data_IF_163819232262
#
_entry.id   IF_163819232262
#
_cell.length_a   1.000
_cell.length_b   1.000
_cell.length_c   1.000
_cell.angle_alpha   90.00
_cell.angle_beta   90.00
_cell.angle_gamma   90.00
#
_symmetry.space_group_name_H-M   'P 1'
#
loop_
_entity.id
_entity.type
_entity.pdbx_description
1 polymer ?
#
# COMPACT_ATOMS: atom_id res chain seq x y z
N UNK A 1 4.00 5.55 -12.68
CA UNK A 1 2.73 7.03 -12.47
C UNK A 1 1.31 6.53 -12.79
N UNK A 2 0.68 5.05 -12.48
CA UNK A 2 -0.34 5.18 -12.58
C UNK A 2 -1.92 4.15 -12.00
N UNK A 3 -1.08 4.55 -10.58
CA UNK A 3 -1.99 4.02 -9.72
C UNK A 3 -2.61 5.23 -8.66
N UNK A 4 -2.42 6.36 -8.99
CA UNK A 4 -2.80 7.29 -8.45
C UNK A 4 -4.42 7.94 -8.97
N UNK A 5 -5.66 7.76 -7.55
CA UNK A 5 -6.95 7.78 -7.80
C UNK A 5 -7.75 6.47 -7.99
N UNK A 6 -7.40 5.40 -7.95
CA UNK A 6 -8.03 3.95 -8.56
C UNK A 6 -8.03 3.43 -7.02
N UNK A 7 -9.83 3.08 -6.83
CA UNK A 7 -10.24 2.48 -5.30
C UNK A 7 -9.44 1.51 -5.02
N UNK A 8 -8.82 1.52 -3.67
CA UNK A 8 -8.20 0.21 -3.19
C UNK A 8 -6.72 0.59 -2.91
N UNK A 9 -6.27 1.42 -3.42
CA UNK A 9 -5.02 2.08 -3.55
C UNK A 9 -4.90 2.54 -2.23
N UNK A 10 -3.23 2.83 -1.42
CA UNK A 10 -3.30 3.48 -0.18
C UNK A 10 -2.61 5.10 -1.21
N UNK A 11 -3.68 6.28 -0.30
CA UNK A 11 -3.90 7.56 -0.70
C UNK A 11 -3.14 8.74 0.10
N UNK A 12 -2.89 7.99 1.36
CA UNK A 12 -2.11 8.52 2.27
C UNK A 12 -1.21 7.88 3.57
N UNK A 13 -0.11 8.19 4.01
CA UNK A 13 0.75 7.71 5.24
C UNK A 13 0.48 8.48 6.12
N UNK A 14 0.68 8.37 7.37
CA UNK A 14 0.06 8.56 8.69
C UNK A 14 1.05 7.89 9.60
N UNK A 15 1.70 8.37 10.66
CA UNK A 15 2.26 7.76 12.40
C UNK A 15 1.46 8.72 13.37
N UNK A 16 1.51 8.33 14.55
CA UNK A 16 1.05 8.83 15.79
C UNK A 16 1.85 9.10 16.53
N UNK A 17 1.98 10.05 17.54
CA UNK A 17 3.36 11.38 17.72
C UNK A 17 3.32 10.29 19.42
N UNK A 18 4.59 9.48 19.87
CA UNK A 18 4.43 9.36 20.56
C UNK A 18 4.22 10.20 21.58
N UNK A 19 4.59 10.79 22.57
CA UNK A 19 4.01 11.79 23.01
C UNK A 19 2.38 12.15 23.75
N UNK A 20 2.04 13.17 22.33
CA UNK A 20 0.91 13.62 22.17
C UNK A 20 -0.48 13.19 21.57
N UNK A 21 0.03 11.86 21.01
CA UNK A 21 -1.03 10.93 20.47
C UNK A 21 -1.86 11.31 19.09
N UNK A 22 -1.35 13.10 18.69
CA UNK A 22 -1.78 13.18 17.66
C UNK A 22 -1.29 12.50 16.26
N UNK A 23 -2.32 12.12 15.34
CA UNK A 23 -1.99 12.04 14.27
C UNK A 23 -1.06 12.62 12.94
N UNK A 24 -0.01 12.66 12.63
CA UNK A 24 0.89 13.61 11.78
C UNK A 24 0.49 12.58 10.03
N UNK A 25 0.75 13.10 9.00
CA UNK A 25 0.99 12.81 7.60
C UNK A 25 2.27 12.80 7.00
N UNK A 26 2.88 11.91 6.90
CA UNK A 26 4.28 11.49 6.05
C UNK A 26 4.05 11.67 4.82
N UNK A 27 5.16 12.54 4.29
CA UNK A 27 4.73 13.53 2.59
C UNK A 27 4.83 12.12 1.90
N UNK A 28 5.67 10.76 2.15
CA UNK A 28 6.67 9.90 1.13
C UNK A 28 6.01 8.46 1.84
N UNK A 29 5.75 7.77 0.74
CA UNK A 29 6.13 6.30 0.84
C UNK A 29 6.88 6.04 1.73
N UNK A 30 8.54 6.24 1.13
CA UNK A 30 9.71 5.86 1.44
C UNK A 30 9.96 6.32 2.27
N UNK A 31 9.62 7.72 3.32
CA UNK A 31 9.70 8.04 4.73
C UNK A 31 8.78 7.42 5.83
N UNK A 32 7.74 7.01 5.29
CA UNK A 32 6.73 6.21 5.85
C UNK A 32 7.38 4.60 6.11
N UNK A 33 7.87 4.16 4.89
CA UNK A 33 8.76 2.67 5.25
C UNK A 33 9.36 2.89 6.34
N UNK A 34 10.18 3.88 6.14
CA UNK A 34 12.18 4.48 6.91
C UNK A 34 11.50 4.50 7.97
N UNK A 35 10.68 4.97 8.87
CA UNK A 35 9.63 5.64 10.08
C UNK A 35 9.38 4.07 10.58
N UNK A 36 8.50 3.37 9.93
CA UNK A 36 7.43 2.57 10.57
C UNK A 36 8.93 1.01 10.61
N UNK A 37 10.01 0.79 9.78
CA UNK A 37 10.85 -0.34 10.03
C UNK A 37 11.82 -0.02 11.27
N UNK A 38 11.70 1.26 11.50
CA UNK A 38 12.91 1.59 12.79
C UNK A 38 11.98 2.11 13.96
N UNK A 39 10.80 1.86 13.95
CA UNK A 39 9.50 2.49 14.68
C UNK A 39 10.42 2.18 16.35
N UNK A 40 10.13 0.57 16.54
CA UNK A 40 10.16 -0.11 17.92
C UNK A 40 11.84 0.40 18.51
N UNK A 41 12.60 1.19 17.61
CA UNK A 41 13.98 1.06 18.01
C UNK A 41 14.25 3.09 17.77
N UNK A 42 13.21 3.73 17.24
CA UNK A 42 13.19 5.07 16.68
C UNK A 42 11.81 5.37 16.63
N UNK A 43 10.93 5.41 17.78
CA UNK A 43 9.85 6.19 17.90
C UNK A 43 9.83 7.44 17.30
N UNK A 44 8.74 7.75 16.70
CA UNK A 44 7.99 9.00 16.23
C UNK A 44 7.50 9.97 17.22
N UNK A 45 8.09 11.27 16.99
CA UNK A 45 7.60 12.77 17.51
C UNK A 45 7.56 13.93 16.64
N UNK A 46 6.39 14.53 16.78
CA UNK A 46 5.95 15.53 16.56
C UNK A 46 7.49 16.34 15.94
N UNK A 47 8.59 16.36 16.74
CA UNK A 47 9.79 17.20 17.09
C UNK A 47 10.59 17.01 15.28
N UNK A 48 10.27 15.70 14.93
CA UNK A 48 11.16 15.01 13.60
C UNK A 48 10.43 15.54 12.22
N UNK A 49 9.36 16.42 12.31
CA UNK A 49 9.09 16.73 11.56
C UNK A 49 9.17 18.70 11.68
N UNK A 50 9.64 19.24 9.98
CA UNK A 50 9.85 20.61 10.36
C UNK A 50 8.25 21.09 10.72
N UNK A 51 8.70 22.33 11.66
CA UNK A 51 7.55 23.23 11.65
C UNK A 51 6.10 22.30 12.56
N UNK A 52 6.61 21.71 13.08
CA UNK A 52 5.46 20.72 14.07
C UNK A 52 6.16 20.22 15.35
N UNK A 53 4.73 20.72 15.89
CA UNK A 53 5.42 20.44 17.34
C UNK A 53 3.92 19.91 18.28
N UNK A 54 4.36 19.36 19.52
CA UNK A 54 3.10 18.46 20.17
C UNK A 54 1.60 19.64 20.53
N UNK A 55 2.12 20.91 20.27
CA UNK A 55 0.83 22.01 20.44
C UNK A 55 -0.26 22.36 19.09
N UNK A 56 0.77 21.75 17.81
CA UNK A 56 -0.27 22.15 16.27
C UNK A 56 -1.42 21.20 16.55
N UNK A 57 -2.48 21.19 15.97
CA UNK A 57 -3.22 20.73 15.66
C UNK A 57 -2.96 19.47 15.46
N UNK A 58 -4.03 18.26 15.32
CA UNK A 58 -3.35 16.71 14.27
C UNK A 58 -3.46 16.95 12.79
N UNK A 59 -2.97 16.61 12.13
CA UNK A 59 -2.55 16.65 10.68
C UNK A 59 -4.08 15.71 10.05
N UNK A 60 -4.62 14.89 10.39
CA UNK A 60 -5.96 14.30 9.93
C UNK A 60 -6.13 13.48 11.56
N UNK A 61 -7.50 13.71 10.87
CA UNK A 61 -8.71 13.46 12.36
C UNK A 61 -8.61 11.69 12.25
N UNK A 62 -8.89 10.77 13.62
CA UNK A 62 -9.47 9.84 13.09
C UNK A 62 -10.59 9.50 13.14
N UNK A 63 -11.38 9.34 11.83
CA UNK A 63 -12.56 9.52 11.67
C UNK A 63 -13.49 8.57 10.90
N UNK A 64 -14.12 8.17 10.35
CA UNK A 64 -15.09 7.28 9.03
C UNK A 64 -14.82 8.20 8.03
N UNK A 65 -14.21 9.23 7.63
CA UNK A 65 -14.31 9.77 6.37
C UNK A 65 -13.11 9.24 5.59
N UNK A 66 -12.59 8.23 5.71
CA UNK A 66 -11.18 6.94 5.33
C UNK A 66 -11.10 5.65 6.24
N UNK A 67 -11.09 5.02 5.07
CA UNK A 67 -10.31 3.71 5.70
C UNK A 67 -9.27 3.77 6.39
N UNK A 68 -9.24 3.20 7.45
CA UNK A 68 -7.73 3.16 8.10
C UNK A 68 -7.02 1.60 8.18
N UNK A 69 -5.91 1.58 7.86
CA UNK A 69 -5.06 1.01 8.01
C UNK A 69 -3.84 0.61 8.57
N UNK A 70 -3.74 0.03 9.84
CA UNK A 70 -2.53 0.00 10.77
C UNK A 70 -1.84 -1.08 10.50
N UNK A 71 -0.25 -0.88 9.95
CA UNK A 71 0.62 -1.64 9.95
C UNK A 71 1.10 -2.50 11.47
N UNK A 72 1.42 -3.94 11.30
CA UNK A 72 2.20 -3.98 12.83
C UNK A 72 3.53 -3.60 13.06
N UNK A 73 4.10 -3.25 13.46
CA UNK A 73 5.70 -3.14 14.13
C UNK A 73 6.73 -4.20 13.22
N UNK A 74 8.09 -3.53 13.30
CA UNK A 74 9.04 -4.28 12.30
C UNK A 74 8.47 -4.59 10.67
N UNK A 75 7.57 -3.72 10.22
CA UNK A 75 7.84 -4.55 8.99
C UNK A 75 8.67 -3.42 7.96
N UNK A 76 9.81 -4.37 7.42
CA UNK A 76 10.64 -3.85 6.68
C UNK A 76 10.88 -3.34 5.60
N UNK A 77 11.64 -2.12 4.95
CA UNK A 77 11.53 -2.15 3.66
C UNK A 77 11.61 -2.68 2.38
N UNK A 78 10.63 -2.98 1.31
CA UNK A 78 11.28 -3.42 0.60
C UNK A 78 12.31 -3.96 0.03
N UNK A 79 13.00 -4.66 -0.97
CA UNK A 79 14.40 -4.36 -1.38
C UNK A 79 14.67 -3.80 -2.34
N UNK A 80 15.93 -3.39 -2.88
CA UNK A 80 16.00 -2.46 -3.75
C UNK A 80 15.73 -2.70 -4.77
N UNK A 81 15.08 -1.94 -5.63
CA UNK A 81 14.75 -1.82 -7.11
C UNK A 81 13.27 -2.56 -6.85
N UNK A 82 12.89 -2.84 -6.18
CA UNK A 82 11.01 -3.19 -5.62
C UNK A 82 10.76 -2.70 -5.14
N UNK A 83 9.22 -2.93 -5.22
CA UNK A 83 8.37 -1.56 -5.18
C UNK A 83 7.25 -2.27 -4.17
N UNK A 84 6.86 -2.13 -2.50
CA UNK A 84 5.98 -3.03 -2.08
C UNK A 84 4.48 -2.29 -1.88
N UNK A 85 3.40 -3.03 -2.74
CA UNK A 85 1.85 -2.49 -3.24
C UNK A 85 1.01 -2.98 -2.14
N UNK A 86 0.16 -1.81 -2.00
CA UNK A 86 -0.84 -2.62 -0.73
C UNK A 86 -2.27 -2.27 -1.63
N UNK A 87 -2.80 -3.07 -1.54
CA UNK A 87 -4.15 -2.68 -2.25
C UNK A 87 -5.61 -3.69 -1.53
N UNK A 88 -6.46 -3.07 -1.27
CA UNK A 88 -7.49 -3.33 -0.70
C UNK A 88 -8.14 -4.18 -1.46
N UNK A 89 -9.09 -5.08 -0.87
CA UNK A 89 -10.13 -6.01 -1.42
C UNK A 89 -11.30 -5.24 -1.72
N UNK A 90 -12.02 -5.66 -3.32
CA UNK A 90 -13.34 -5.34 -3.08
C UNK A 90 -14.52 -5.48 -1.84
N UNK A 91 -14.20 -5.89 -1.18
CA UNK A 91 -15.32 -6.78 -0.30
C UNK A 91 -14.82 -5.02 1.30
N UNK A 92 -13.58 -5.27 0.92
CA UNK A 92 -12.95 -4.28 2.16
C UNK A 92 -12.20 -4.89 3.41
N UNK A 93 -12.35 -6.23 2.89
CA UNK A 93 -12.47 -7.25 4.43
C UNK A 93 -10.63 -7.27 4.96
N UNK A 94 -9.36 -6.97 3.97
CA UNK A 94 -8.19 -7.21 4.03
C UNK A 94 -7.58 -6.16 3.00
N UNK A 95 -6.42 -5.73 3.30
CA UNK A 95 -5.26 -5.64 2.23
C UNK A 95 -4.51 -7.43 1.60
N UNK A 96 -4.33 -7.02 0.84
CA UNK A 96 -2.94 -7.80 -0.27
C UNK A 96 -2.27 -7.32 -0.35
N UNK A 97 -1.15 -7.82 0.38
CA UNK A 97 0.15 -7.23 -0.34
C UNK A 97 1.05 -7.93 -1.69
N UNK A 98 2.00 -7.29 -2.24
CA UNK A 98 2.58 -7.58 -3.82
C UNK A 98 3.81 -6.55 -3.75
N UNK A 99 4.56 -7.26 -4.59
CA UNK A 99 6.08 -6.89 -4.98
C UNK A 99 6.39 -6.52 -6.28
N UNK A 100 6.10 -5.24 -6.54
CA UNK A 100 6.68 -5.15 -8.08
C UNK A 100 8.56 -5.56 -7.98
N UNK A 101 8.57 -6.68 -9.36
CA UNK A 101 9.83 -6.70 -9.09
C UNK A 101 10.67 -5.95 -10.49
N UNK A 102 12.27 -6.46 -10.41
CA UNK A 102 13.03 -5.30 -11.15
C UNK A 102 12.57 -5.75 -13.01
N UNK A 103 12.13 -6.20 -13.33
CA UNK A 103 11.43 -6.41 -14.33
C UNK A 103 9.78 -5.66 -14.62
N UNK A 104 9.21 -5.19 -13.74
CA UNK A 104 8.01 -5.05 -13.57
C UNK A 104 6.80 -5.86 -13.28
N UNK A 105 7.07 -7.13 -13.13
CA UNK A 105 5.71 -8.16 -13.16
C UNK A 105 5.44 -7.81 -11.21
N UNK A 106 4.62 -8.60 -10.96
CA UNK A 106 3.91 -8.39 -9.65
C UNK A 106 3.98 -9.71 -9.22
N UNK A 107 4.78 -9.78 -7.74
CA UNK A 107 4.64 -11.13 -6.73
C UNK A 107 3.80 -11.25 -6.21
N UNK A 108 3.00 -11.87 -5.71
CA UNK A 108 1.76 -11.53 -4.39
C UNK A 108 2.00 -12.95 -3.75
N UNK A 109 3.40 -13.49 -3.57
CA UNK A 109 3.96 -14.34 -2.54
C UNK A 109 5.37 -14.90 -2.63
N UNK A 110 5.86 -15.51 -1.71
CA UNK A 110 7.19 -16.09 -1.69
C UNK A 110 7.70 -17.43 -3.52
N UNK A 111 6.50 -18.27 -3.63
CA UNK A 111 6.52 -19.06 -4.65
C UNK A 111 6.66 -17.75 -6.11
N UNK A 112 6.32 -16.64 -6.01
CA UNK A 112 6.45 -15.88 -7.55
C UNK A 112 7.49 -15.36 -7.08
N UNK A 113 8.22 -15.01 -6.26
CA UNK A 113 9.81 -14.73 -5.93
C UNK A 113 10.94 -15.60 -6.40
N UNK A 114 10.49 -17.06 -5.98
CA UNK A 114 11.25 -18.45 -6.19
C UNK A 114 10.81 -18.60 -7.87
N UNK A 115 10.05 -18.50 -8.37
CA UNK A 115 9.78 -18.81 -9.69
C UNK A 115 10.80 -17.42 -10.76
N UNK A 116 10.47 -16.31 -10.39
CA UNK A 116 11.26 -14.95 -10.83
C UNK A 116 12.91 -15.29 -11.00
N UNK A 117 13.29 -15.74 -9.06
CA UNK A 117 14.88 -16.00 -9.18
C UNK A 117 15.28 -17.11 -9.76
N UNK A 118 14.58 -18.19 -10.28
CA UNK A 118 15.01 -18.77 -11.36
C UNK A 118 14.89 -18.65 -12.53
N UNK A 119 14.18 -17.69 -13.04
CA UNK A 119 14.05 -17.15 -14.24
C UNK A 119 15.39 -16.04 -14.54
N UNK A 120 15.52 -15.58 -13.41
CA UNK A 120 16.67 -14.68 -13.89
C UNK A 120 17.57 -14.49 -12.21
N UNK A 121 18.45 -15.79 -12.98
CA UNK A 121 19.59 -15.77 -11.33
C UNK A 121 20.67 -14.73 -11.01
N UNK A 122 20.54 -13.66 -11.93
CA UNK A 122 21.52 -12.41 -11.72
C UNK A 122 20.73 -12.05 -10.40
N UNK A 123 19.78 -11.36 -10.45
CA UNK A 123 18.92 -11.34 -8.96
C UNK A 123 18.88 -11.78 -7.75
N UNK A 124 19.49 -13.35 -7.91
CA UNK A 124 19.23 -14.22 -6.70
C UNK A 124 20.39 -13.60 -5.53
N UNK A 125 21.58 -13.29 -5.43
CA UNK A 125 22.33 -12.48 -4.52
C UNK A 125 21.94 -10.80 -3.88
N UNK A 126 21.23 -10.25 -4.89
CA UNK A 126 20.57 -9.31 -4.37
C UNK A 126 18.86 -8.95 -4.15
N UNK A 127 18.32 -10.15 -4.21
CA UNK A 127 16.90 -10.41 -4.02
C UNK A 127 16.70 -11.76 -3.20
N UNK A 128 17.26 -12.14 -2.17
CA UNK A 128 16.70 -12.85 -1.42
C UNK A 128 15.29 -13.09 -0.77
N UNK A 129 15.09 -14.55 -0.51
CA UNK A 129 13.73 -14.52 -0.59
C UNK A 129 13.00 -13.97 0.91
N UNK A 130 14.31 -14.26 1.62
CA UNK A 130 14.10 -13.63 3.22
C UNK A 130 13.34 -12.22 3.14
N UNK A 131 13.69 -11.18 2.42
CA UNK A 131 14.26 -10.27 2.12
C UNK A 131 12.62 -9.41 2.11
N UNK A 132 11.92 -10.29 1.50
CA UNK A 132 10.31 -10.29 0.82
C UNK A 132 9.31 -10.31 2.52
N UNK A 133 8.18 -9.42 2.73
CA UNK A 133 7.61 -9.51 3.82
C UNK A 133 5.90 -8.95 3.08
N UNK A 134 5.41 -9.94 3.55
CA UNK A 134 3.82 -10.00 2.83
C UNK A 134 2.82 -9.85 3.86
N UNK A 135 3.24 -9.39 4.92
CA UNK A 135 2.63 -9.21 5.89
C UNK A 135 1.59 -7.95 5.89
N UNK A 136 0.50 -8.01 5.33
CA UNK A 136 -0.56 -6.88 5.49
C UNK A 136 -0.75 -5.83 7.31
N UNK A 137 -1.10 -4.59 6.85
CA UNK A 137 -2.07 -3.74 7.61
C UNK A 137 -2.99 -4.34 8.19
N UNK A 138 -3.59 -4.08 9.72
CA UNK A 138 -5.12 -4.74 10.03
C UNK A 138 -6.33 -3.45 9.70
N UNK A 139 -6.87 -3.82 8.67
CA UNK A 139 -7.88 -3.18 8.60
C UNK A 139 -9.06 -2.60 9.82
N UNK A 140 -9.51 -1.08 10.29
CA UNK A 140 -10.05 -0.77 11.09
C UNK A 140 -11.35 -0.76 10.46
N UNK A 141 -11.96 -1.42 11.24
CA UNK A 141 -13.21 -2.08 10.91
C UNK A 141 -14.24 -0.83 11.19
N UNK A 142 -14.57 0.12 12.33
CA UNK A 142 -15.01 0.95 12.65
C UNK A 142 -15.02 2.22 11.93
N UNK A 143 -13.61 2.20 10.96
CA UNK A 143 -13.86 3.22 9.80
C UNK A 143 -14.28 2.71 8.38
N UNK A 144 -14.97 1.42 8.28
CA UNK A 144 -15.20 1.31 7.18
C UNK A 144 -16.77 1.65 6.91
N UNK A 145 -17.35 2.57 6.26
CA UNK A 145 -18.44 2.98 5.92
C UNK A 145 -19.22 2.65 5.02
N UNK A 146 -20.29 2.34 5.13
CA UNK A 146 -21.61 2.21 4.20
C UNK A 146 -20.97 2.74 2.27
N UNK A 147 -20.81 4.12 2.85
CA UNK A 147 -20.55 4.97 1.42
C UNK A 147 -18.85 4.72 0.91
N UNK A 148 -18.08 3.74 2.03
CA UNK A 148 -16.77 3.37 1.14
C UNK A 148 -17.07 2.20 0.45
N UNK A 149 -18.13 0.90 1.01
CA UNK A 149 -18.25 -0.27 0.27
C UNK A 149 -18.84 0.23 -1.10
N UNK A 150 -20.21 1.17 -0.57
CA UNK A 150 -20.91 1.67 -2.13
C UNK A 150 -19.51 1.98 -3.20
N UNK A 151 -18.45 3.14 -3.21
CA UNK A 151 -17.77 3.33 -4.12
C UNK A 151 -17.10 1.78 -4.18
N UNK A 152 -16.58 1.07 -4.05
CA UNK A 152 -16.01 -0.03 -3.93
C UNK A 152 -16.67 -1.08 -4.95
N UNK A 153 -17.90 -1.28 -4.93
CA UNK A 153 -19.11 -2.00 -5.90
C UNK A 153 -19.48 -0.93 -6.70
N UNK A 154 -19.26 0.29 -6.88
CA UNK A 154 -19.58 1.30 -7.81
C UNK A 154 -18.08 0.70 -9.09
N UNK A 155 -16.79 0.81 -8.59
CA UNK A 155 -16.23 0.48 -9.27
C UNK A 155 -15.88 -0.88 -9.80
N UNK A 156 -16.17 -1.78 -9.13
CA UNK A 156 -15.94 -3.09 -9.33
C UNK A 156 -17.06 -3.17 -11.24
N UNK A 157 -18.42 -2.70 -10.96
CA UNK A 157 -18.95 -2.76 -11.95
C UNK A 157 -18.61 -2.12 -13.29
N UNK A 158 -17.97 -0.80 -13.02
CA UNK A 158 -17.55 0.07 -14.10
C UNK A 158 -15.89 -1.09 -14.58
N UNK A 159 -15.40 -1.25 -13.76
CA UNK A 159 -13.95 -2.17 -14.43
C UNK A 159 -14.73 -3.49 -14.65
N UNK A 160 -16.07 -3.85 -14.34
CA UNK A 160 -16.53 -5.37 -15.21
C UNK A 160 -17.29 -5.09 -16.69
N UNK A 161 -18.08 -3.64 -17.39
CA UNK A 161 -18.11 -3.37 -17.75
C UNK A 161 -17.21 -3.05 -19.10
N UNK A 162 -16.05 -2.46 -18.56
CA UNK A 162 -15.29 -1.75 -19.24
C UNK A 162 -14.66 -3.25 -20.49
N UNK A 163 -14.23 -4.18 -19.31
CA UNK A 163 -13.88 -5.29 -19.94
C UNK A 163 -14.55 -6.02 -20.25
N UNK A 164 -15.83 -5.52 -20.78
CA UNK A 164 -16.46 -6.47 -21.67
C UNK A 164 -16.77 -5.85 -23.01
N UNK A 165 -16.89 -4.53 -22.90
CA UNK A 165 -16.18 -3.69 -23.96
C UNK A 165 -15.33 -3.84 -24.69
N UNK A 166 -14.01 -4.31 -23.69
CA UNK A 166 -12.25 -4.36 -24.40
C UNK A 166 -13.04 -5.85 -25.41
N UNK A 167 -13.51 -6.73 -24.98
CA UNK A 167 -13.98 -7.81 -25.36
C UNK A 167 -14.59 -8.14 -27.06
N UNK A 168 -15.24 -6.77 -27.23
CA UNK A 168 -16.43 -6.65 -28.24
C UNK A 168 -15.80 -5.72 -28.99
N UNK A 169 -14.21 -5.10 -29.30
CA UNK A 169 -14.07 -4.83 -30.64
C UNK A 169 -13.11 -5.87 -31.18
N UNK A 170 -13.80 -6.04 -32.55
CA UNK A 170 -12.99 -6.77 -33.82
C UNK A 170 -12.09 -6.14 -34.18
N UNK A 171 -11.43 -7.09 -34.48
CA UNK A 171 -9.61 -6.83 -35.18
C UNK A 171 -9.60 -7.04 -36.28
N UNK A 172 -10.44 -5.25 -37.00
CA UNK A 172 -10.14 -5.33 -38.31
C UNK A 172 -8.96 -5.30 -38.79
N UNK A 173 -8.50 -6.67 -39.05
CA UNK A 173 -7.52 -6.80 -39.81
C UNK A 173 -8.28 -6.08 -41.26
N UNK A 174 -7.87 -5.14 -42.22
CA UNK A 174 -7.46 -4.50 -43.33
C UNK A 174 -6.81 -5.38 -44.20
N UNK A 175 -7.27 -5.77 -45.38
CA UNK A 175 -6.22 -6.39 -46.34
C UNK A 175 -5.13 -6.17 -46.85
#
# INVERSE_FOLDING_TARGET
>A
MALEGKPGFITMYAITCCKCEKWRTIPTKEEFEVIRENYPAKPWFCSKKRDCSCEHPEDIQYDTSRIWAIDRPNIPKPPPKTERLLIMRNDLSKMDAYYVLPNGKRAKGKPDIDRFLKENPEYAATLPLSSFNFSTPKIVKETVSDSAKWVMAKSEREEQCMQLDAKEVPSSSSK
#
